data_IF_013279264574
#
_entry.id   IF_013279264574
#
_cell.length_a   1.000
_cell.length_b   1.000
_cell.length_c   1.000
_cell.angle_alpha   90.00
_cell.angle_beta   90.00
_cell.angle_gamma   90.00
#
_symmetry.space_group_name_H-M   'P 1'
#
loop_
_entity.id
_entity.type
_entity.pdbx_description
1 polymer ?
#
# COMPACT_ATOMS: atom_id res chain seq x y z
N UNK A 1 -80.72 -47.27 19.56
CA UNK A 1 -80.80 -45.93 17.99
C UNK A 1 -81.31 -45.21 19.21
N UNK A 2 -80.46 -43.86 19.64
CA UNK A 2 -80.39 -42.43 18.97
C UNK A 2 -78.94 -41.59 19.38
N UNK A 3 -79.26 -41.05 18.94
CA UNK A 3 -77.41 -40.59 18.46
C UNK A 3 -77.25 -38.98 19.90
N UNK A 4 -76.27 -39.07 20.35
CA UNK A 4 -75.78 -38.14 20.93
C UNK A 4 -74.54 -37.19 19.89
N UNK A 5 -74.90 -35.98 18.90
CA UNK A 5 -73.85 -35.45 18.39
C UNK A 5 -73.01 -34.56 18.86
N UNK A 6 -71.93 -34.70 19.07
CA UNK A 6 -70.58 -33.53 19.81
C UNK A 6 -70.56 -32.70 18.47
N UNK A 7 -70.31 -31.30 18.77
CA UNK A 7 -70.11 -30.48 17.99
C UNK A 7 -69.05 -30.19 18.09
N UNK A 8 -68.00 -30.21 17.32
CA UNK A 8 -66.94 -29.67 17.57
C UNK A 8 -66.63 -28.51 16.19
N UNK A 9 -66.06 -27.44 17.29
CA UNK A 9 -65.76 -26.34 16.27
C UNK A 9 -64.33 -26.35 16.06
N UNK A 10 -64.19 -25.86 14.38
CA UNK A 10 -62.95 -25.86 14.24
C UNK A 10 -62.36 -24.65 13.47
N UNK A 11 -61.68 -23.63 14.24
CA UNK A 11 -61.16 -22.41 14.31
C UNK A 11 -59.98 -22.54 13.23
N UNK A 12 -60.23 -22.38 11.72
CA UNK A 12 -59.01 -21.79 10.63
C UNK A 12 -58.49 -20.73 11.07
N UNK A 13 -57.38 -20.82 11.32
CA UNK A 13 -56.14 -20.18 11.33
C UNK A 13 -55.37 -19.89 10.32
N UNK A 14 -55.70 -18.80 8.90
CA UNK A 14 -55.24 -18.92 7.76
C UNK A 14 -53.99 -18.23 8.01
N UNK A 15 -52.77 -19.52 8.05
CA UNK A 15 -51.36 -18.41 8.20
C UNK A 15 -50.88 -18.04 6.97
N UNK A 16 -51.04 -16.84 7.03
CA UNK A 16 -50.61 -15.94 5.68
C UNK A 16 -48.89 -15.98 5.46
N UNK A 17 -47.90 -17.07 4.99
CA UNK A 17 -46.67 -16.98 4.96
C UNK A 17 -46.17 -15.87 3.88
N UNK A 18 -45.82 -14.36 4.39
CA UNK A 18 -45.62 -13.83 3.75
C UNK A 18 -43.92 -14.23 4.07
N UNK A 19 -43.65 -14.87 2.69
CA UNK A 19 -42.02 -15.36 2.08
C UNK A 19 -41.10 -13.52 1.94
N UNK A 20 -40.74 -13.75 2.51
CA UNK A 20 -39.74 -12.51 2.42
C UNK A 20 -38.00 -13.29 1.56
N UNK A 21 -38.26 -12.60 0.05
CA UNK A 21 -37.21 -13.03 -0.53
C UNK A 21 -35.85 -12.88 0.06
N UNK A 22 -34.93 -13.28 0.63
CA UNK A 22 -33.82 -13.25 1.24
C UNK A 22 -33.23 -13.43 0.02
N UNK A 23 -32.75 -11.69 -0.74
CA UNK A 23 -32.17 -11.39 -1.15
C UNK A 23 -30.64 -11.94 -1.47
N UNK A 24 -29.83 -12.48 -2.28
CA UNK A 24 -28.65 -12.96 -2.16
C UNK A 24 -27.98 -11.87 -2.25
N UNK A 25 -26.75 -11.63 -1.38
CA UNK A 25 -25.44 -11.27 -2.02
C UNK A 25 -25.06 -11.64 -3.32
N UNK A 26 -24.80 -10.62 -4.36
CA UNK A 26 -23.40 -11.27 -5.33
C UNK A 26 -22.28 -10.55 -5.25
N UNK A 27 -21.56 -11.54 -5.14
CA UNK A 27 -19.74 -10.95 -5.67
C UNK A 27 -19.78 -10.63 -7.49
N UNK A 28 -19.19 -9.42 -7.71
CA UNK A 28 -18.74 -9.22 -8.91
C UNK A 28 -17.63 -8.14 -8.72
N UNK A 29 -16.91 -8.66 -9.57
CA UNK A 29 -15.59 -8.38 -10.08
C UNK A 29 -15.10 -7.07 -11.06
N UNK A 30 -14.65 -6.23 -10.55
CA UNK A 30 -14.22 -4.88 -10.98
C UNK A 30 -12.98 -4.35 -11.02
N UNK A 31 -12.16 -4.82 -12.43
CA UNK A 31 -10.95 -4.95 -12.33
C UNK A 31 -10.08 -6.04 -11.33
N UNK A 32 -9.54 -5.18 -10.39
CA UNK A 32 -8.80 -6.26 -9.19
C UNK A 32 -9.44 -5.83 -8.09
N UNK A 33 -10.58 -5.06 -7.77
CA UNK A 33 -11.37 -5.12 -7.09
C UNK A 33 -12.56 -6.35 -6.97
N UNK A 34 -12.70 -6.18 -5.73
CA UNK A 34 -14.71 -7.35 -5.39
C UNK A 34 -15.61 -6.72 -5.03
N UNK A 35 -16.76 -6.41 -5.63
CA UNK A 35 -17.51 -5.94 -4.94
C UNK A 35 -18.74 -6.59 -4.68
N UNK A 36 -19.61 -6.42 -3.13
CA UNK A 36 -20.30 -7.16 -2.87
C UNK A 36 -22.03 -6.43 -3.30
N UNK A 37 -22.59 -7.08 -4.38
CA UNK A 37 -23.96 -6.21 -4.37
C UNK A 37 -25.28 -6.44 -3.55
N UNK A 38 -26.01 -5.86 -3.05
CA UNK A 38 -27.10 -6.73 -2.95
C UNK A 38 -28.52 -5.90 -2.87
N UNK A 39 -29.57 -6.10 -2.99
CA UNK A 39 -30.65 -5.42 -3.79
C UNK A 39 -29.96 -4.13 -4.66
N UNK A 40 -29.13 -4.92 -6.32
CA UNK A 40 -28.64 -3.64 -7.13
C UNK A 40 -27.98 -2.61 -6.53
N UNK A 41 -27.25 -2.72 -5.06
CA UNK A 41 -26.48 -1.81 -4.69
C UNK A 41 -25.18 -2.30 -3.87
N UNK A 42 -24.31 -1.26 -4.33
CA UNK A 42 -22.95 -1.99 -3.91
C UNK A 42 -22.88 -1.70 -2.35
N UNK A 43 -22.93 -3.11 -1.67
CA UNK A 43 -22.60 -2.65 -0.26
C UNK A 43 -21.08 -3.26 0.70
N UNK A 44 -20.18 -3.20 -0.04
CA UNK A 44 -18.91 -3.47 0.23
C UNK A 44 -17.53 -3.41 -1.41
N UNK A 45 -16.95 -2.56 -1.04
CA UNK A 45 -15.97 -3.25 -2.09
C UNK A 45 -14.57 -3.48 -1.38
N UNK A 46 -14.35 -4.58 -1.69
CA UNK A 46 -12.02 -5.18 -1.48
C UNK A 46 -11.34 -4.59 -2.52
N UNK A 47 -10.18 -4.34 -2.11
CA UNK A 47 -9.35 -3.24 -3.20
C UNK A 47 -8.67 -4.70 -3.13
N UNK A 48 -7.42 -4.50 -3.90
CA UNK A 48 -6.54 -5.09 -4.43
C UNK A 48 -5.65 -5.65 -3.35
N UNK A 49 -5.08 -4.38 -2.54
CA UNK A 49 -4.13 -4.76 -1.07
C UNK A 49 -4.64 -5.03 0.25
N UNK A 50 -6.30 -5.92 -0.11
CA UNK A 50 -6.90 -6.60 0.73
C UNK A 50 -7.80 -5.68 1.68
N UNK A 51 -7.55 -4.46 1.43
CA UNK A 51 -8.43 -3.03 1.97
C UNK A 51 -10.32 -3.23 1.74
N UNK A 52 -10.70 -3.35 3.31
CA UNK A 52 -12.38 -3.74 2.61
C UNK A 52 -13.02 -2.23 3.41
N UNK A 53 -13.87 -1.86 2.41
CA UNK A 53 -14.63 -0.36 2.55
C UNK A 53 -16.24 -1.28 2.65
N UNK A 54 -17.15 -1.18 3.84
CA UNK A 54 -18.33 -1.43 4.10
C UNK A 54 -19.02 0.01 3.59
N UNK A 55 -19.63 -0.47 2.63
CA UNK A 55 -20.35 0.84 1.95
C UNK A 55 -21.91 1.05 2.65
N UNK A 56 -22.50 1.98 3.13
CA UNK A 56 -23.65 1.81 3.43
C UNK A 56 -24.74 2.69 2.29
N UNK A 57 -26.07 2.81 2.14
CA UNK A 57 -27.04 3.59 1.25
C UNK A 57 -26.21 4.47 0.37
N UNK A 58 -24.99 5.42 0.86
CA UNK A 58 -24.34 6.26 0.12
C UNK A 58 -22.62 6.17 0.48
N UNK A 59 -22.49 5.11 -0.68
CA UNK A 59 -20.63 5.26 -0.66
C UNK A 59 -20.59 6.63 -1.16
N UNK A 60 -19.79 7.56 -0.32
CA UNK A 60 -19.45 9.16 -0.32
C UNK A 60 -18.27 8.77 -1.52
N UNK A 61 -17.59 7.77 -2.17
CA UNK A 61 -16.78 7.94 -2.34
C UNK A 61 -16.91 6.99 -4.12
N UNK A 62 -17.31 5.91 -4.26
CA UNK A 62 -17.97 4.86 -5.47
C UNK A 62 -19.24 4.84 -5.69
N UNK A 63 -19.44 5.02 -6.84
CA UNK A 63 -21.14 4.67 -7.18
C UNK A 63 -20.58 3.72 -8.21
N UNK A 64 -21.96 2.51 -8.38
CA UNK A 64 -22.08 1.93 -9.17
C UNK A 64 -23.31 1.52 -10.09
N UNK A 65 -23.24 1.04 -10.94
CA UNK A 65 -24.59 1.47 -12.04
C UNK A 65 -24.98 0.19 -12.29
N UNK A 66 -24.65 -1.04 -12.34
CA UNK A 66 -24.86 -2.31 -12.34
C UNK A 66 -23.92 -3.10 -13.61
N UNK A 67 -23.22 -2.20 -14.07
CA UNK A 67 -22.17 -2.84 -14.95
C UNK A 67 -20.57 -2.11 -14.70
N UNK A 68 -20.88 -1.23 -14.00
CA UNK A 68 -19.31 -0.33 -13.67
C UNK A 68 -19.29 0.03 -12.20
N UNK A 69 -18.01 0.14 -11.66
CA UNK A 69 -17.84 1.28 -10.75
C UNK A 69 -17.05 1.91 -11.35
N UNK A 70 -17.27 3.51 -10.46
CA UNK A 70 -16.40 4.95 -10.80
C UNK A 70 -15.90 5.20 -9.48
N UNK A 71 -14.68 5.65 -9.21
CA UNK A 71 -14.01 6.57 -7.69
C UNK A 71 -14.78 7.95 -7.90
N UNK A 72 -15.04 8.59 -6.95
CA UNK A 72 -15.31 10.23 -6.94
C UNK A 72 -14.21 10.96 -7.54
N UNK A 73 -12.99 10.28 -7.64
CA UNK A 73 -11.66 11.09 -7.71
C UNK A 73 -10.92 10.51 -9.32
N UNK A 74 -11.63 9.69 -9.58
CA UNK A 74 -11.07 8.80 -10.92
C UNK A 74 -12.21 9.29 -12.23
N UNK A 75 -11.87 10.00 -13.26
CA UNK A 75 -12.91 10.03 -14.47
C UNK A 75 -13.58 8.88 -15.47
N UNK A 76 -12.36 7.81 -15.05
CA UNK A 76 -12.37 6.71 -15.78
C UNK A 76 -13.41 5.82 -14.95
N UNK A 77 -14.44 4.84 -15.40
CA UNK A 77 -15.48 3.73 -15.20
C UNK A 77 -14.55 2.64 -14.90
N UNK A 78 -14.71 1.79 -14.13
CA UNK A 78 -13.63 0.55 -14.09
C UNK A 78 -14.66 -0.49 -14.43
N UNK A 79 -15.31 -1.13 -15.67
CA UNK A 79 -15.91 -2.10 -15.73
C UNK A 79 -15.91 -3.35 -14.90
N UNK A 80 -17.05 -4.20 -14.33
CA UNK A 80 -17.71 -5.25 -13.93
C UNK A 80 -18.25 -6.14 -14.34
N UNK A 81 -17.71 -7.49 -13.97
CA UNK A 81 -17.70 -9.01 -14.52
C UNK A 81 -18.23 -9.72 -13.28
N UNK A 82 -18.82 -10.94 -13.83
CA UNK A 82 -18.68 -12.28 -13.02
C UNK A 82 -18.16 -13.34 -12.92
N UNK A 83 -16.88 -13.10 -13.74
CA UNK A 83 -15.83 -14.12 -13.80
C UNK A 83 -14.81 -12.92 -13.42
N UNK A 84 -13.98 -13.50 -12.20
CA UNK A 84 -12.65 -13.00 -11.71
C UNK A 84 -11.45 -12.74 -13.33
N UNK A 85 -10.46 -11.97 -13.01
CA UNK A 85 -9.40 -11.82 -13.87
C UNK A 85 -8.63 -13.28 -13.55
N UNK A 86 -7.94 -13.59 -14.60
CA UNK A 86 -7.62 -14.72 -14.38
C UNK A 86 -5.86 -13.93 -13.88
N UNK A 87 -4.53 -14.60 -13.31
CA UNK A 87 -3.56 -13.78 -12.78
C UNK A 87 -2.61 -13.33 -13.57
N UNK A 88 -2.76 -13.87 -14.91
CA UNK A 88 -2.08 -13.22 -15.96
C UNK A 88 -2.78 -11.99 -16.82
N UNK A 89 -4.22 -11.70 -16.52
CA UNK A 89 -4.86 -10.62 -16.77
C UNK A 89 -4.52 -9.52 -15.75
N UNK A 90 -4.44 -9.68 -14.63
CA UNK A 90 -3.63 -8.92 -13.69
C UNK A 90 -2.55 -8.20 -13.67
N UNK A 91 -1.56 -8.96 -13.93
CA UNK A 91 -0.42 -8.74 -13.94
C UNK A 91 -0.22 -8.00 -15.37
N UNK A 92 -0.49 -8.03 -16.76
CA UNK A 92 -0.65 -7.29 -17.90
C UNK A 92 -1.25 -6.24 -17.07
N UNK A 93 -2.57 -5.90 -16.78
CA UNK A 93 -3.09 -5.09 -16.56
C UNK A 93 -2.44 -3.42 -15.42
N UNK A 94 -1.58 -4.31 -14.57
CA UNK A 94 -1.00 -3.99 -13.68
C UNK A 94 0.51 -3.45 -14.24
N UNK A 95 0.96 -4.03 -15.00
CA UNK A 95 2.22 -3.88 -15.30
C UNK A 95 2.33 -2.84 -16.66
N UNK A 96 1.21 -2.90 -17.32
CA UNK A 96 1.19 -2.32 -18.84
C UNK A 96 1.04 -0.97 -18.68
N UNK A 97 0.54 0.08 -17.42
CA UNK A 97 0.27 1.17 -16.77
C UNK A 97 1.02 2.24 -16.98
N UNK A 98 2.18 1.39 -17.07
CA UNK A 98 3.44 2.49 -17.31
C UNK A 98 3.66 3.11 -19.03
N UNK A 99 2.87 2.59 -19.58
CA UNK A 99 3.35 2.63 -21.15
C UNK A 99 1.96 4.21 -21.35
N UNK A 100 0.76 3.69 -20.75
CA UNK A 100 -0.50 4.51 -21.06
C UNK A 100 0.67 6.06 -21.05
N UNK A 101 0.80 6.58 -19.73
CA UNK A 101 1.88 8.21 -19.34
C UNK A 101 2.92 7.79 -19.31
N UNK A 102 4.15 7.60 -19.53
CA UNK A 102 5.30 7.36 -18.71
C UNK A 102 5.70 8.42 -17.81
N UNK A 103 5.98 9.47 -18.13
CA UNK A 103 6.03 11.03 -17.73
C UNK A 103 5.48 10.93 -16.22
N UNK A 104 3.95 10.47 -15.93
CA UNK A 104 3.49 9.90 -14.54
C UNK A 104 4.53 9.44 -13.53
N UNK A 105 5.33 8.82 -14.06
CA UNK A 105 6.07 7.64 -13.24
C UNK A 105 7.67 8.12 -13.63
N UNK A 106 7.90 9.62 -13.78
CA UNK A 106 9.16 9.58 -14.49
C UNK A 106 9.86 9.02 -15.23
N UNK A 107 9.33 8.50 -15.96
CA UNK A 107 10.07 7.30 -17.23
C UNK A 107 10.07 7.95 -18.28
N UNK A 108 10.99 7.54 -19.45
CA UNK A 108 10.95 7.95 -20.71
C UNK A 108 9.94 6.64 -21.25
N UNK A 109 9.91 6.86 -22.87
CA UNK A 109 9.16 5.55 -23.12
C UNK A 109 9.27 4.59 -23.23
N UNK A 110 11.32 4.21 -23.08
CA UNK A 110 11.82 3.15 -23.33
C UNK A 110 11.91 2.65 -21.92
N UNK A 111 12.31 2.98 -21.13
CA UNK A 111 12.07 2.92 -19.16
C UNK A 111 10.94 2.37 -18.74
N UNK A 112 9.88 3.02 -19.64
CA UNK A 112 8.18 1.89 -18.82
C UNK A 112 8.22 1.48 -19.97
N UNK A 113 9.03 0.56 -20.98
CA UNK A 113 8.38 -0.64 -21.53
C UNK A 113 9.26 -1.76 -20.89
N UNK A 114 10.72 -1.23 -20.37
CA UNK A 114 11.36 -2.01 -19.46
C UNK A 114 10.57 -2.34 -18.12
N UNK A 115 10.56 -1.38 -17.51
CA UNK A 115 9.69 -1.53 -16.32
C UNK A 115 8.27 -2.46 -16.74
N UNK A 116 7.48 -2.53 -17.56
CA UNK A 116 6.27 -3.23 -17.96
C UNK A 116 6.65 -4.97 -17.93
N UNK A 117 7.77 -4.84 -18.41
CA UNK A 117 8.43 -6.47 -19.10
C UNK A 117 8.86 -6.88 -17.15
N UNK A 118 9.55 -5.91 -16.72
CA UNK A 118 10.12 -5.96 -15.45
C UNK A 118 9.55 -6.54 -13.87
N UNK A 119 8.29 -5.75 -14.08
CA UNK A 119 7.40 -5.47 -12.92
C UNK A 119 6.39 -7.30 -13.88
N UNK A 120 5.98 -7.45 -14.54
CA UNK A 120 5.13 -8.44 -14.94
C UNK A 120 6.06 -9.68 -14.34
N UNK A 121 7.69 -9.64 -15.04
CA UNK A 121 8.04 -11.24 -14.64
C UNK A 121 8.63 -11.06 -13.26
N UNK A 122 8.67 -9.71 -12.36
CA UNK A 122 8.55 -9.55 -10.61
C UNK A 122 7.72 -10.58 -10.48
N UNK A 123 6.19 -10.16 -10.84
CA UNK A 123 4.64 -10.64 -10.15
C UNK A 123 4.69 -12.13 -10.51
N UNK A 124 5.43 -12.17 -11.41
CA UNK A 124 5.54 -13.99 -11.61
C UNK A 124 6.09 -14.96 -10.91
N UNK A 125 7.53 -14.79 -10.76
CA UNK A 125 8.71 -15.15 -9.92
C UNK A 125 8.47 -15.13 -8.66
N UNK A 126 8.66 -13.73 -8.42
CA UNK A 126 9.07 -13.08 -6.66
C UNK A 126 7.83 -13.53 -5.70
N UNK A 127 7.95 -14.26 -5.03
CA UNK A 127 6.99 -14.31 -3.81
C UNK A 127 6.35 -13.20 -2.55
N UNK A 128 7.63 -12.40 -2.67
CA UNK A 128 7.30 -10.83 -2.12
C UNK A 128 6.80 -9.67 -3.19
N UNK A 129 6.24 -10.09 -3.99
CA UNK A 129 5.90 -9.52 -5.07
C UNK A 129 4.41 -9.78 -6.04
N UNK A 130 3.30 -10.26 -5.04
CA UNK A 130 2.39 -10.75 -5.28
C UNK A 130 1.22 -9.64 -6.42
N UNK A 131 1.41 -8.50 -5.91
CA UNK A 131 0.59 -7.47 -6.12
C UNK A 131 1.50 -6.21 -6.64
N UNK A 132 1.55 -5.45 -7.34
CA UNK A 132 2.56 -4.59 -7.70
C UNK A 132 1.68 -2.66 -7.49
N UNK A 133 2.11 -2.44 -6.20
CA UNK A 133 1.36 -1.38 -5.81
C UNK A 133 2.01 -0.14 -7.08
N UNK A 134 2.96 0.19 -6.87
CA UNK A 134 3.71 1.31 -6.89
C UNK A 134 5.16 1.01 -7.82
N UNK A 135 5.36 2.07 -8.98
CA UNK A 135 6.83 1.67 -9.10
C UNK A 135 6.46 3.22 -10.00
N UNK A 136 8.08 4.07 -9.83
CA UNK A 136 8.84 5.18 -10.56
C UNK A 136 10.19 5.17 -10.71
N UNK A 137 10.89 6.12 -11.56
CA UNK A 137 11.97 6.48 -11.11
C UNK A 137 11.79 7.46 -10.24
N UNK A 138 13.38 7.54 -9.84
CA UNK A 138 13.66 8.23 -8.34
C UNK A 138 13.82 9.62 -8.81
N UNK A 139 13.29 10.67 -8.31
CA UNK A 139 13.90 11.63 -8.44
C UNK A 139 15.18 12.33 -7.39
N UNK A 140 15.25 11.36 -6.58
CA UNK A 140 16.25 11.46 -5.37
C UNK A 140 17.50 10.45 -5.83
N UNK A 141 17.23 8.95 -6.05
CA UNK A 141 18.65 8.30 -6.50
C UNK A 141 18.54 8.58 -7.59
N UNK A 142 19.55 9.20 -8.52
CA UNK A 142 19.93 9.15 -9.87
C UNK A 142 20.03 7.76 -10.50
N UNK A 143 19.53 7.63 -11.75
CA UNK A 143 19.07 6.55 -12.45
C UNK A 143 18.72 5.06 -12.03
N UNK A 144 17.96 5.45 -10.78
CA UNK A 144 17.32 4.48 -10.09
C UNK A 144 15.68 4.32 -9.82
N UNK A 145 15.00 3.39 -10.00
CA UNK A 145 13.64 2.85 -9.95
C UNK A 145 13.27 2.18 -8.89
N UNK A 146 12.25 3.01 -7.93
CA UNK A 146 11.72 1.74 -7.21
C UNK A 146 10.27 1.24 -7.76
N UNK A 147 9.89 -0.34 -7.19
CA UNK A 147 8.91 -0.77 -7.66
C UNK A 147 8.85 -1.33 -6.13
N UNK A 148 7.23 -0.97 -5.57
CA UNK A 148 6.53 -1.18 -4.05
C UNK A 148 5.38 -2.68 -4.53
N UNK A 149 5.75 -3.65 -4.07
CA UNK A 149 4.72 -4.63 -4.42
C UNK A 149 4.05 -5.06 -3.00
N UNK A 150 3.03 -5.77 -2.84
CA UNK A 150 2.67 -6.51 -1.89
C UNK A 150 2.66 -8.02 -1.66
N UNK A 151 3.07 -8.67 -1.06
CA UNK A 151 3.20 -10.42 -0.55
C UNK A 151 1.46 -10.78 -0.58
N UNK A 152 1.55 -12.12 -0.31
CA UNK A 152 -0.44 -12.74 -0.31
C UNK A 152 -0.43 -12.57 0.66
N UNK A 153 0.33 -12.05 1.67
CA UNK A 153 -0.19 -11.38 3.08
C UNK A 153 -0.24 -9.86 3.44
N UNK A 154 -0.15 -9.49 2.18
CA UNK A 154 -0.44 -7.74 2.04
C UNK A 154 0.78 -7.04 2.92
N UNK A 155 1.68 -7.80 2.79
CA UNK A 155 2.78 -7.01 3.41
C UNK A 155 4.02 -6.45 2.35
N UNK A 156 4.15 -5.09 2.36
CA UNK A 156 4.53 -4.18 1.31
C UNK A 156 6.25 -4.81 1.43
N UNK A 157 6.78 -4.60 0.11
CA UNK A 157 7.85 -4.93 0.05
C UNK A 157 8.89 -3.74 -1.00
N UNK A 158 9.63 -3.04 -0.54
CA UNK A 158 10.26 -2.30 -2.31
C UNK A 158 11.43 -3.09 -2.63
N UNK A 159 11.39 -2.77 -3.94
CA UNK A 159 12.58 -3.42 -4.60
C UNK A 159 13.37 -1.93 -5.21
N UNK A 160 14.40 -1.86 -5.48
CA UNK A 160 15.32 -0.40 -6.26
C UNK A 160 16.27 -1.38 -7.29
N UNK A 161 16.32 -0.48 -7.95
CA UNK A 161 16.81 -1.52 -9.29
C UNK A 161 17.25 -0.13 -10.19
N UNK A 162 18.12 -0.26 -10.97
CA UNK A 162 18.90 0.35 -12.09
C UNK A 162 18.53 0.05 -13.26
N UNK A 163 18.24 1.69 -13.97
CA UNK A 163 18.28 0.95 -15.63
C UNK A 163 18.33 -0.11 -16.15
N UNK A 164 20.45 -0.81 -16.04
CA UNK A 164 20.56 -1.91 -16.44
C UNK A 164 19.62 -3.05 -16.09
N UNK A 165 19.28 -2.85 -14.81
CA UNK A 165 18.25 -4.24 -14.27
C UNK A 165 17.05 -4.24 -14.92
N UNK A 166 16.63 -3.38 -15.21
CA UNK A 166 15.56 -3.20 -15.91
C UNK A 166 15.48 -3.66 -17.15
N UNK A 167 16.44 -3.50 -17.91
CA UNK A 167 17.19 -3.99 -19.19
C UNK A 167 16.91 -5.21 -19.33
N UNK A 168 17.99 -5.48 -18.13
CA UNK A 168 18.20 -7.09 -18.31
C UNK A 168 17.23 -8.56 -17.57
N UNK A 169 15.96 -7.47 -17.08
CA UNK A 169 15.18 -8.52 -16.41
C UNK A 169 15.77 -8.74 -14.81
N UNK A 170 17.12 -8.58 -14.46
CA UNK A 170 17.71 -8.91 -13.02
C UNK A 170 16.75 -8.12 -12.24
N UNK A 171 15.98 -9.46 -11.21
CA UNK A 171 15.68 -9.04 -9.99
C UNK A 171 16.82 -9.05 -8.66
N UNK A 172 16.71 -8.19 -7.58
CA UNK A 172 17.46 -8.52 -6.78
C UNK A 172 16.39 -8.21 -5.48
N UNK A 173 16.76 -9.04 -3.93
CA UNK A 173 15.98 -9.24 -2.89
C UNK A 173 15.38 -7.40 -2.84
N UNK A 174 14.30 -7.70 -2.20
CA UNK A 174 13.50 -6.39 -2.00
C UNK A 174 14.35 -5.61 -0.34
N UNK A 175 14.47 -4.52 -0.36
CA UNK A 175 14.85 -3.31 0.52
C UNK A 175 14.84 -3.91 1.77
N UNK A 176 15.83 -4.26 2.51
CA UNK A 176 15.74 -4.78 3.95
C UNK A 176 16.29 -3.61 4.91
N UNK A 177 15.87 -3.23 5.94
CA UNK A 177 16.23 -2.45 7.50
C UNK A 177 17.58 -2.78 7.69
N UNK A 178 18.45 -2.26 7.86
CA UNK A 178 19.62 -2.38 8.57
C UNK A 178 19.40 -2.79 9.86
N UNK A 179 19.91 -3.01 11.05
CA UNK A 179 20.34 -2.99 12.54
C UNK A 179 20.27 -1.78 12.89
N UNK A 180 19.46 -1.78 14.13
CA UNK A 180 19.17 -0.41 14.85
C UNK A 180 20.63 0.19 15.24
N UNK A 181 21.71 -0.50 15.92
CA UNK A 181 23.11 0.08 16.42
C UNK A 181 23.69 0.77 14.55
N UNK A 182 23.37 0.01 13.44
CA UNK A 182 24.10 0.45 12.06
C UNK A 182 23.31 1.38 11.58
N UNK A 183 22.11 1.59 12.21
CA UNK A 183 21.05 2.59 11.94
C UNK A 183 21.47 3.84 12.77
N UNK A 184 21.03 3.65 14.00
CA UNK A 184 21.97 4.64 15.09
C UNK A 184 23.36 5.30 14.48
N UNK A 185 24.55 4.75 13.99
CA UNK A 185 25.76 4.75 13.67
C UNK A 185 25.81 6.09 12.63
N UNK A 186 24.99 5.46 11.45
CA UNK A 186 24.94 6.32 10.43
C UNK A 186 24.65 7.56 10.83
N UNK A 187 23.21 7.83 10.91
CA UNK A 187 22.51 8.94 11.60
C UNK A 187 23.36 9.80 13.08
N UNK A 188 24.13 8.93 13.57
CA UNK A 188 24.56 10.48 14.30
C UNK A 188 26.10 10.66 13.73
N UNK A 189 26.64 10.05 12.67
CA UNK A 189 27.65 10.18 11.99
C UNK A 189 27.22 11.75 10.98
N UNK A 190 26.06 11.67 10.61
CA UNK A 190 25.41 12.36 9.53
C UNK A 190 25.05 13.58 10.73
N UNK A 191 24.72 13.52 11.70
CA UNK A 191 24.22 14.68 12.40
C UNK A 191 25.43 15.81 13.12
N UNK A 192 26.59 14.76 13.41
CA UNK A 192 27.75 15.32 13.94
C UNK A 192 28.40 16.08 12.63
N UNK A 193 27.95 15.53 11.31
CA UNK A 193 28.83 16.49 9.87
C UNK A 193 27.85 17.60 9.88
N UNK A 194 26.96 17.71 10.23
CA UNK A 194 25.40 18.63 10.11
C UNK A 194 26.07 20.29 11.12
N UNK A 195 26.43 19.37 12.71
CA UNK A 195 26.52 20.50 13.60
C UNK A 195 28.00 21.89 13.09
N UNK A 196 27.63 23.08 12.94
CA UNK A 196 28.21 23.80 13.28
C UNK A 196 29.43 23.48 13.37
N UNK A 197 29.96 22.85 14.91
CA UNK A 197 31.16 23.18 15.33
C UNK A 197 30.96 21.38 15.59
N UNK A 198 31.63 20.24 14.54
CA UNK A 198 31.55 19.06 14.77
C UNK A 198 32.46 18.41 15.64
N UNK A 199 33.39 18.76 16.44
CA UNK A 199 34.01 18.78 17.66
C UNK A 199 33.34 18.44 18.92
N UNK A 200 32.18 19.22 18.85
CA UNK A 200 31.28 20.01 20.37
C UNK A 200 30.03 18.54 20.26
N UNK A 201 29.64 18.28 19.37
CA UNK A 201 28.53 17.39 18.95
C UNK A 201 28.90 15.76 20.21
N UNK A 202 27.57 16.12 21.03
CA UNK A 202 27.29 15.21 22.20
C UNK A 202 26.22 14.51 22.22
N UNK A 203 25.76 13.30 21.43
CA UNK A 203 24.61 12.46 21.16
C UNK A 203 24.03 12.11 23.11
N UNK A 204 22.97 11.95 23.08
CA UNK A 204 22.54 11.30 23.84
C UNK A 204 22.10 9.60 23.85
N UNK A 205 23.10 8.94 23.69
CA UNK A 205 22.62 7.47 22.96
C UNK A 205 22.04 6.59 23.35
N UNK A 206 22.18 6.91 25.18
CA UNK A 206 21.46 5.63 26.13
C UNK A 206 20.06 6.34 26.44
N UNK A 207 19.61 7.37 26.52
CA UNK A 207 18.78 7.82 26.93
C UNK A 207 17.52 9.00 26.23
N UNK A 208 18.18 9.17 25.38
CA UNK A 208 17.72 10.37 24.11
C UNK A 208 17.68 9.54 22.95
N UNK A 209 18.13 8.45 22.24
CA UNK A 209 18.02 8.19 20.87
C UNK A 209 16.80 6.95 21.24
N UNK A 210 16.22 7.14 19.78
CA UNK A 210 15.30 6.28 19.37
C UNK A 210 15.39 5.41 17.93
N UNK A 211 14.99 4.24 17.29
CA UNK A 211 15.24 3.72 16.23
C UNK A 211 14.31 3.23 16.23
N UNK A 212 13.35 3.03 15.05
CA UNK A 212 12.00 2.39 14.42
C UNK A 212 11.99 1.83 13.41
N UNK A 213 12.40 0.80 13.00
CA UNK A 213 11.75 -0.30 11.58
C UNK A 213 10.86 0.06 11.26
N UNK A 214 10.83 -0.03 9.70
CA UNK A 214 9.51 0.18 9.27
C UNK A 214 10.00 -0.58 8.19
N UNK A 215 9.21 -2.30 8.29
CA UNK A 215 9.83 -3.41 7.43
C UNK A 215 9.41 -3.51 6.11
N UNK A 216 8.57 -2.99 5.99
CA UNK A 216 7.41 -3.04 4.95
C UNK A 216 8.32 -2.11 3.34
N UNK A 217 9.35 -1.17 3.60
CA UNK A 217 10.04 -0.56 3.13
C UNK A 217 11.28 -0.46 3.55
N UNK A 218 11.83 -1.52 3.98
CA UNK A 218 13.24 -1.55 4.09
C UNK A 218 13.80 -0.12 5.03
N UNK A 219 12.88 0.57 5.82
CA UNK A 219 13.15 1.96 5.79
C UNK A 219 13.92 1.66 7.77
N UNK A 220 14.89 2.35 8.50
CA UNK A 220 14.57 3.10 9.53
C UNK A 220 14.81 4.47 9.93
N UNK A 221 13.87 4.65 11.01
CA UNK A 221 13.44 6.32 11.16
C UNK A 221 14.28 6.12 12.46
N UNK A 222 15.40 7.20 12.37
CA UNK A 222 15.97 7.33 13.52
C UNK A 222 15.73 8.81 14.30
N UNK A 223 16.32 8.81 15.53
CA UNK A 223 15.87 10.32 16.20
C UNK A 223 17.16 10.22 17.65
N UNK A 224 18.15 11.42 17.56
CA UNK A 224 18.69 11.31 18.41
C UNK A 224 18.99 13.03 19.02
N UNK A 225 18.88 12.80 20.25
CA UNK A 225 19.25 14.05 20.70
C UNK A 225 20.63 14.26 21.41
N UNK A 226 20.90 15.55 21.09
CA UNK A 226 22.50 15.88 21.27
C UNK A 226 22.91 17.48 21.57
N UNK A 227 23.19 17.61 22.00
CA UNK A 227 24.12 18.90 22.20
C UNK A 227 25.45 19.55 21.21
N UNK A 228 25.64 20.60 20.62
CA UNK A 228 26.58 21.11 20.20
C UNK A 228 26.83 22.49 20.30
N UNK A 229 27.90 23.20 20.14
CA UNK A 229 28.16 24.67 20.23
C UNK A 229 27.85 25.48 19.03
N UNK A 230 27.21 26.51 18.62
CA UNK A 230 27.27 27.67 17.79
C UNK A 230 28.64 28.00 17.66
N UNK A 231 28.60 28.64 16.59
CA UNK A 231 29.84 29.79 16.31
C UNK A 231 30.31 30.16 17.20
N UNK A 232 29.53 31.03 18.27
CA UNK A 232 29.82 31.84 19.58
C UNK A 232 30.06 31.01 20.75
N UNK A 233 30.44 29.65 20.22
CA UNK A 233 30.67 28.86 21.58
C UNK A 233 29.98 28.65 22.50
N UNK A 234 28.59 28.90 22.25
CA UNK A 234 27.52 28.52 23.30
C UNK A 234 26.53 27.33 22.83
N UNK A 235 26.30 26.57 23.91
CA UNK A 235 25.92 25.41 23.86
C UNK A 235 24.49 25.06 23.36
N UNK A 236 23.80 24.46 22.35
CA UNK A 236 22.25 24.31 22.28
C UNK A 236 22.38 22.85 22.48
N UNK A 237 20.73 22.79 22.32
CA UNK A 237 20.23 21.13 22.33
C UNK A 237 19.33 21.30 21.19
N UNK A 238 19.62 19.72 20.79
CA UNK A 238 18.73 19.74 19.66
C UNK A 238 18.60 18.44 19.31
N UNK A 239 17.77 18.12 18.45
CA UNK A 239 17.50 16.79 18.00
C UNK A 239 16.97 16.56 16.59
N UNK A 240 18.02 15.54 16.28
CA UNK A 240 18.16 15.14 14.88
C UNK A 240 17.26 13.95 14.73
N UNK A 241 16.98 13.75 13.61
CA UNK A 241 15.89 13.11 12.70
C UNK A 241 16.90 12.43 11.90
N UNK A 242 16.60 10.79 11.22
CA UNK A 242 17.21 10.67 9.90
C UNK A 242 16.61 9.60 9.54
N UNK A 243 16.03 9.51 8.08
CA UNK A 243 15.00 8.43 7.91
C UNK A 243 16.42 7.74 6.59
N UNK A 244 16.34 6.38 6.98
CA UNK A 244 17.52 5.54 6.01
C UNK A 244 16.87 4.19 5.32
N UNK A 245 17.20 4.20 4.35
CA UNK A 245 16.64 3.08 3.59
C UNK A 245 17.50 2.24 3.14
N UNK A 246 17.30 1.00 3.56
CA UNK A 246 18.12 -0.47 3.13
C UNK A 246 19.90 0.41 3.56
N UNK A 247 20.12 1.14 4.87
CA UNK A 247 21.38 1.20 5.45
C UNK A 247 21.53 2.69 4.69
N UNK A 248 21.37 3.39 3.19
CA UNK A 248 20.83 4.66 2.63
C UNK A 248 20.62 5.83 3.71
N UNK A 249 21.48 6.65 4.33
CA UNK A 249 20.59 7.82 4.17
C UNK A 249 19.60 8.51 3.20
N UNK A 250 18.68 8.94 3.69
CA UNK A 250 17.78 9.11 2.45
C UNK A 250 17.12 10.92 3.05
N UNK A 251 17.36 11.25 4.25
CA UNK A 251 16.99 12.64 4.82
C UNK A 251 17.21 12.57 5.79
N UNK A 252 17.85 13.62 6.32
CA UNK A 252 18.51 13.77 7.66
C UNK A 252 17.99 15.43 8.17
N UNK A 253 17.46 16.04 8.89
CA UNK A 253 16.74 17.03 9.84
C UNK A 253 17.35 17.03 11.00
N UNK A 254 17.50 18.78 11.57
CA UNK A 254 18.10 19.03 12.79
C UNK A 254 16.81 19.71 12.93
N UNK A 255 16.51 19.37 14.45
CA UNK A 255 15.22 20.61 15.19
C UNK A 255 15.79 21.14 16.63
N UNK A 256 16.30 22.68 16.22
CA UNK A 256 16.16 23.11 17.50
C UNK A 256 14.86 22.35 19.27
N UNK A 257 15.60 22.37 20.22
CA UNK A 257 15.11 22.25 21.32
C UNK A 257 14.85 23.13 22.40
#
# INVERSE_FOLDING_TARGET
>A
MKNKVVVTWLLAIASIAISAKVVKAETIYCGLKTITVQNGKMTQIRHEDGTIHKLGSDSKYWSYDGKSIKHKLIGERLPCGTNPKSRDEIIDGLSSRFIKNPSIYNMDKQEALWMTSFTANLMKTDKNCHVLVDASKSVVRNDMFYIDCSDHSDKSHRYWVTRGDLKAGNSRPPATAVTKLVAINICSTELRSKAMIPSTYNPALLTGTSSRIVENVGRNIVEINFTAKSAIGVEGKFRGRCVLESGRLIEAIVLDR
#
